data_IF_506148734861
#
_entry.id   IF_506148734861
#
_cell.length_a   1.000
_cell.length_b   1.000
_cell.length_c   1.000
_cell.angle_alpha   90.00
_cell.angle_beta   90.00
_cell.angle_gamma   90.00
#
_symmetry.space_group_name_H-M   'P 1'
#
loop_
_entity.id
_entity.type
_entity.pdbx_description
1 polymer ?
#
# COMPACT_ATOMS: atom_id res chain seq x y z
N UNK A 1 2.11 -29.08 10.67
CA UNK A 1 2.61 -28.05 9.77
C UNK A 1 1.91 -27.35 8.88
N UNK A 2 0.63 -28.42 8.87
CA UNK A 2 -0.44 -27.42 7.92
C UNK A 2 -0.94 -26.53 8.54
N UNK A 3 -1.43 -25.96 9.56
CA UNK A 3 -2.15 -25.01 10.38
C UNK A 3 -1.82 -23.89 10.37
N UNK A 4 -0.11 -24.09 10.01
CA UNK A 4 0.76 -22.61 10.49
C UNK A 4 0.63 -21.80 8.80
N UNK A 5 0.56 -22.77 7.92
CA UNK A 5 0.75 -22.76 6.21
C UNK A 5 -0.46 -21.76 5.99
N UNK A 6 -1.60 -22.34 6.39
CA UNK A 6 -2.75 -22.25 6.40
C UNK A 6 -3.42 -20.23 6.64
N UNK A 7 -3.05 -20.39 8.33
CA UNK A 7 -3.00 -19.43 8.66
C UNK A 7 -2.33 -17.84 8.11
N UNK A 8 -0.92 -18.32 7.21
CA UNK A 8 -0.50 -17.17 7.14
C UNK A 8 -0.87 -16.87 5.44
N UNK A 9 -1.96 -17.91 4.74
CA UNK A 9 -2.57 -17.59 3.70
C UNK A 9 -3.59 -16.82 4.06
N UNK A 10 -4.37 -17.25 4.70
CA UNK A 10 -5.79 -15.80 5.36
C UNK A 10 -5.32 -14.32 5.80
N UNK A 11 -4.03 -14.32 5.73
CA UNK A 11 -3.81 -12.58 5.63
C UNK A 11 -3.51 -12.28 4.78
N UNK A 12 -2.82 -12.76 3.59
CA UNK A 12 -2.89 -12.12 2.14
C UNK A 12 -3.95 -11.98 1.15
N UNK A 13 -3.01 -10.54 0.59
CA UNK A 13 -4.13 -10.87 -0.43
C UNK A 13 -2.86 -10.80 -1.55
N UNK A 14 -3.46 -10.76 -3.03
CA UNK A 14 -3.14 -10.57 -4.29
C UNK A 14 -3.82 -9.45 -4.67
N UNK A 15 -2.71 -8.39 -5.15
CA UNK A 15 -3.31 -7.20 -5.69
C UNK A 15 -2.82 -6.52 -6.85
N UNK A 16 -2.20 -5.18 -7.71
CA UNK A 16 -1.51 -4.78 -8.35
C UNK A 16 -1.23 -3.56 -7.41
N UNK A 17 0.49 -3.25 -7.83
CA UNK A 17 0.89 -1.74 -7.36
C UNK A 17 2.07 -1.45 -8.34
N UNK A 18 2.34 -0.04 -8.08
CA UNK A 18 3.43 0.86 -8.81
C UNK A 18 4.64 0.50 -7.40
N UNK A 19 5.54 0.17 -7.80
CA UNK A 19 6.95 -0.14 -6.78
C UNK A 19 7.95 0.64 -7.09
N UNK A 20 8.67 1.69 -6.49
CA UNK A 20 9.88 2.19 -6.35
C UNK A 20 11.01 1.64 -5.56
N UNK A 21 11.92 1.11 -5.40
CA UNK A 21 12.42 0.25 -4.90
C UNK A 21 14.03 1.01 -5.09
N UNK A 22 14.66 1.39 -3.26
CA UNK A 22 16.06 2.16 -3.65
C UNK A 22 16.78 1.36 -2.32
N UNK A 23 18.27 0.76 -3.02
CA UNK A 23 18.75 -0.06 -1.77
C UNK A 23 19.27 1.18 -0.87
N UNK A 24 19.46 0.79 0.50
CA UNK A 24 19.88 1.93 1.91
C UNK A 24 20.69 1.17 2.29
N UNK A 25 21.57 2.12 3.22
CA UNK A 25 22.70 1.86 3.60
C UNK A 25 22.06 1.85 5.79
N UNK A 26 22.72 1.23 6.14
CA UNK A 26 22.57 1.34 7.75
C UNK A 26 22.33 3.07 8.44
N UNK A 27 22.98 3.77 8.02
CA UNK A 27 22.83 5.15 8.29
C UNK A 27 21.43 5.83 7.82
N UNK A 28 21.13 4.95 6.08
CA UNK A 28 19.76 5.75 6.10
C UNK A 28 18.27 5.15 7.35
N UNK A 29 18.34 4.09 7.37
CA UNK A 29 17.71 3.46 8.03
C UNK A 29 17.83 3.98 9.69
N UNK A 30 18.61 4.51 10.08
CA UNK A 30 18.47 5.44 11.31
C UNK A 30 18.19 6.91 11.41
N UNK A 31 18.59 7.52 10.74
CA UNK A 31 18.53 8.87 10.35
C UNK A 31 17.61 9.71 9.52
N UNK A 32 16.77 8.60 8.60
CA UNK A 32 15.42 9.12 7.80
C UNK A 32 14.40 7.99 7.53
N UNK A 33 13.33 9.04 7.51
CA UNK A 33 12.03 8.09 6.75
C UNK A 33 12.03 7.68 5.74
N UNK A 34 11.53 6.38 4.98
CA UNK A 34 11.69 5.73 3.87
C UNK A 34 11.53 6.75 3.10
N UNK A 35 10.52 7.26 2.74
CA UNK A 35 10.35 8.55 2.32
C UNK A 35 11.23 9.41 1.75
N UNK A 36 11.97 9.60 2.64
CA UNK A 36 13.43 10.59 2.27
C UNK A 36 14.26 10.28 1.30
N UNK A 37 14.29 8.60 1.36
CA UNK A 37 15.49 8.41 0.12
C UNK A 37 14.60 8.58 -0.96
N UNK A 38 13.66 8.75 -1.64
CA UNK A 38 13.26 8.85 -3.14
C UNK A 38 13.48 10.36 -3.35
N UNK A 39 13.51 10.92 -4.39
CA UNK A 39 13.41 11.81 -4.93
C UNK A 39 11.83 12.29 -4.55
N UNK A 40 11.94 13.76 -4.67
CA UNK A 40 10.62 14.20 -4.29
C UNK A 40 9.38 14.50 -4.96
N UNK A 41 8.21 13.70 -4.77
CA UNK A 41 6.80 13.50 -5.47
C UNK A 41 6.03 14.49 -5.26
N UNK A 42 5.31 14.99 -6.23
CA UNK A 42 4.10 15.82 -5.70
C UNK A 42 2.91 15.07 -5.83
N UNK A 43 2.84 14.38 -6.43
CA UNK A 43 1.33 13.02 -6.15
C UNK A 43 1.49 12.30 -4.99
N UNK A 44 2.67 12.10 -4.20
CA UNK A 44 3.05 11.13 -3.16
C UNK A 44 2.98 12.89 -1.97
N UNK A 45 3.30 13.70 -2.53
CA UNK A 45 2.91 14.49 -1.13
C UNK A 45 1.64 15.44 -1.01
N UNK A 46 0.78 14.95 -2.59
CA UNK A 46 -0.71 15.27 -2.51
C UNK A 46 -1.84 14.20 -1.48
N UNK A 47 -1.00 13.30 -2.33
CA UNK A 47 -1.82 11.99 -1.54
C UNK A 47 -1.90 12.38 0.04
N UNK A 48 -0.78 12.24 0.70
CA UNK A 48 -0.42 12.22 2.02
C UNK A 48 -1.04 13.49 2.73
N UNK A 49 -0.88 14.64 2.19
CA UNK A 49 -1.71 15.84 2.76
C UNK A 49 -3.06 15.46 2.79
N UNK A 50 -3.86 14.84 1.78
CA UNK A 50 -5.23 14.61 1.88
C UNK A 50 -5.64 13.48 3.24
N UNK A 51 -4.64 12.64 2.90
CA UNK A 51 -4.97 11.61 4.03
C UNK A 51 -4.38 11.74 5.56
N UNK A 52 -3.42 12.89 5.67
CA UNK A 52 -3.73 13.37 6.97
C UNK A 52 -4.97 14.51 7.23
N UNK A 53 -5.69 15.56 6.39
CA UNK A 53 -6.58 16.22 6.61
C UNK A 53 -8.30 15.17 6.73
N UNK A 54 -8.39 14.40 6.51
CA UNK A 54 -8.97 13.24 6.37
C UNK A 54 -8.63 12.52 8.12
N UNK A 55 -7.62 12.22 8.56
CA UNK A 55 -7.51 11.99 9.59
C UNK A 55 -7.67 12.97 11.23
N UNK A 56 -7.21 14.20 10.75
CA UNK A 56 -7.90 15.29 11.52
C UNK A 56 -9.34 15.18 11.50
N UNK A 57 -9.73 14.97 10.50
CA UNK A 57 -11.40 15.65 10.49
C UNK A 57 -12.06 14.18 11.27
N UNK A 58 -11.42 13.10 11.18
CA UNK A 58 -11.95 11.94 11.79
C UNK A 58 -12.89 12.34 12.71
N UNK A 59 -12.62 12.60 14.18
CA UNK A 59 -13.31 12.80 15.31
C UNK A 59 -14.47 13.48 15.33
N UNK A 60 -14.64 15.08 14.42
CA UNK A 60 -15.35 15.77 13.85
C UNK A 60 -16.58 15.17 12.89
N UNK A 61 -16.22 14.41 11.95
CA UNK A 61 -17.28 13.19 11.10
C UNK A 61 -18.03 12.55 11.95
N UNK A 62 -17.18 11.72 13.07
CA UNK A 62 -18.23 10.67 13.73
C UNK A 62 -19.04 12.06 14.83
N UNK A 63 -18.51 12.90 15.31
CA UNK A 63 -19.17 13.78 16.27
C UNK A 63 -20.57 14.26 15.13
N UNK A 64 -20.60 14.22 13.86
CA UNK A 64 -21.71 15.25 13.01
C UNK A 64 -22.08 13.89 12.97
N UNK A 65 -21.54 12.57 12.50
CA UNK A 65 -22.66 11.35 12.24
C UNK A 65 -23.82 11.14 13.62
N UNK A 66 -23.18 11.43 14.76
CA UNK A 66 -24.18 10.94 15.99
C UNK A 66 -24.95 11.70 16.16
N UNK A 67 -24.82 13.68 15.63
CA UNK A 67 -26.29 14.13 15.59
C UNK A 67 -26.83 14.09 14.60
N UNK A 68 -26.82 14.11 13.30
CA UNK A 68 -27.08 13.93 11.78
C UNK A 68 -26.05 12.82 10.85
N UNK A 69 -26.84 11.82 10.84
CA UNK A 69 -26.40 10.36 9.88
C UNK A 69 -26.61 10.65 8.29
N UNK A 70 -27.54 11.32 8.16
CA UNK A 70 -27.48 12.57 6.73
C UNK A 70 -26.49 13.32 6.47
N UNK A 71 -26.34 13.96 7.02
CA UNK A 71 -24.91 15.36 6.86
C UNK A 71 -24.02 14.38 6.82
N UNK A 72 -23.79 13.36 7.83
CA UNK A 72 -22.34 12.89 7.54
C UNK A 72 -22.33 12.01 6.12
N UNK A 73 -23.29 11.55 5.31
CA UNK A 73 -23.18 10.91 4.56
C UNK A 73 -22.97 12.00 3.21
N UNK A 74 -23.62 13.21 3.88
CA UNK A 74 -23.36 14.14 2.23
C UNK A 74 -21.79 14.44 2.41
N UNK A 75 -21.04 14.87 3.68
CA UNK A 75 -19.57 14.77 3.72
C UNK A 75 -18.67 13.79 3.50
N UNK A 76 -19.13 12.64 3.63
CA UNK A 76 -18.29 11.45 3.20
C UNK A 76 -18.89 11.41 1.74
N UNK A 77 -19.72 11.49 1.00
CA UNK A 77 -19.65 11.94 -0.63
C UNK A 77 -19.10 12.91 -1.22
N UNK A 78 -18.45 13.82 -0.22
CA UNK A 78 -17.77 15.12 -0.77
C UNK A 78 -16.22 14.58 -0.59
N UNK A 79 -16.20 14.29 0.26
CA UNK A 79 -14.22 13.84 0.91
C UNK A 79 -14.71 12.08 -0.68
N UNK A 80 -15.13 11.64 -0.92
CA UNK A 80 -14.84 10.68 -1.71
C UNK A 80 -14.89 11.41 -3.24
N UNK A 81 -15.70 12.74 -3.19
CA UNK A 81 -15.42 12.86 -4.67
C UNK A 81 -13.94 13.75 -4.74
N UNK A 82 -13.22 14.59 -3.73
CA UNK A 82 -12.05 15.17 -3.67
C UNK A 82 -11.24 13.84 -3.83
N UNK A 83 -11.03 12.64 -2.97
CA UNK A 83 -10.05 11.64 -2.93
C UNK A 83 -10.19 11.29 -4.90
N UNK A 84 -11.27 11.19 -5.42
CA UNK A 84 -11.73 10.70 -6.45
C UNK A 84 -10.91 11.39 -7.73
N UNK A 85 -10.87 12.41 -7.98
CA UNK A 85 -10.18 13.75 -8.40
C UNK A 85 -8.73 13.64 -8.06
N UNK A 86 -8.14 13.59 -6.54
CA UNK A 86 -6.92 13.69 -6.19
C UNK A 86 -6.34 12.28 -7.01
N UNK A 87 -6.87 11.20 -6.81
CA UNK A 87 -6.33 10.04 -7.35
C UNK A 87 -6.54 9.64 -8.86
N UNK A 88 -7.01 10.61 -9.77
CA UNK A 88 -6.93 10.92 -11.06
C UNK A 88 -5.77 11.63 -10.95
N UNK A 89 -5.58 12.62 -10.66
CA UNK A 89 -4.05 13.64 -11.07
C UNK A 89 -3.48 12.88 -10.58
N UNK A 90 -3.32 12.48 -9.09
CA UNK A 90 -2.17 11.31 -8.41
C UNK A 90 -1.35 10.58 -9.42
N UNK A 91 -2.66 9.55 -10.76
CA UNK A 91 -1.90 8.80 -11.59
C UNK A 91 -1.64 9.26 -12.77
N UNK A 92 -1.84 11.02 -13.28
CA UNK A 92 -1.33 11.21 -13.95
C UNK A 92 -0.07 11.68 -14.39
N UNK A 93 0.54 11.94 -12.68
CA UNK A 93 1.57 12.32 -12.18
C UNK A 93 2.81 11.13 -12.37
N UNK A 94 2.27 10.03 -11.76
CA UNK A 94 2.73 8.67 -11.47
C UNK A 94 3.54 8.65 -12.77
N UNK A 95 2.71 8.52 -13.85
CA UNK A 95 2.80 8.41 -14.76
C UNK A 95 2.84 7.13 -15.93
N UNK A 96 2.41 7.31 -17.64
CA UNK A 96 1.89 5.88 -18.48
C UNK A 96 3.29 5.11 -18.11
N UNK A 97 4.14 5.03 -17.54
CA UNK A 97 5.63 3.93 -17.76
C UNK A 97 5.81 3.44 -16.32
N UNK A 98 4.79 3.98 -15.65
CA UNK A 98 4.56 3.02 -14.16
C UNK A 98 4.17 1.44 -14.52
N UNK A 99 4.70 0.40 -14.48
CA UNK A 99 4.34 -0.71 -15.08
C UNK A 99 3.53 -1.14 -13.45
N UNK A 100 2.02 -1.38 -13.64
CA UNK A 100 1.73 -2.06 -12.76
C UNK A 100 2.32 -3.55 -12.35
N UNK A 101 2.61 -3.91 -11.43
CA UNK A 101 3.46 -5.32 -10.94
C UNK A 101 2.01 -5.83 -9.63
N UNK A 102 2.01 -7.58 -10.25
CA UNK A 102 1.22 -8.42 -9.74
C UNK A 102 2.21 -8.40 -7.82
N UNK A 103 1.53 -8.06 -6.90
CA UNK A 103 2.02 -8.09 -5.20
C UNK A 103 1.16 -9.09 -4.76
N UNK A 104 1.61 -9.83 -3.81
CA UNK A 104 0.64 -9.85 -2.18
C UNK A 104 1.47 -8.95 -1.55
N UNK A 105 0.23 -8.78 -0.34
CA UNK A 105 0.46 -8.08 0.47
C UNK A 105 -0.06 -8.53 1.97
N UNK A 106 0.60 -8.28 2.98
CA UNK A 106 0.49 -9.00 4.48
C UNK A 106 0.63 -7.47 5.19
N UNK A 107 0.27 -7.53 6.42
CA UNK A 107 0.35 -7.08 7.45
C UNK A 107 1.71 -6.53 7.64
N UNK A 108 2.22 -7.99 7.68
CA UNK A 108 4.02 -8.23 7.85
C UNK A 108 4.90 -7.64 6.52
N UNK A 109 4.37 -7.50 5.73
CA UNK A 109 5.40 -7.82 4.58
C UNK A 109 4.37 -7.47 2.68
N UNK A 110 5.16 -7.73 2.39
CA UNK A 110 5.20 -7.58 0.43
C UNK A 110 5.99 -8.39 -0.51
N UNK A 111 4.95 -9.25 -1.28
CA UNK A 111 5.77 -10.20 -2.31
C UNK A 111 5.54 -9.71 -3.67
N UNK A 112 6.75 -9.53 -4.36
CA UNK A 112 7.00 -9.42 -5.60
C UNK A 112 7.83 -9.86 -7.34
N UNK A 113 7.21 -9.92 -8.04
CA UNK A 113 8.47 -10.46 -9.32
C UNK A 113 9.19 -9.33 -9.42
N UNK A 114 10.71 -9.58 -9.94
CA UNK A 114 11.75 -8.62 -10.54
C UNK A 114 12.44 -9.08 -11.22
N UNK A 115 13.15 -8.21 -12.19
CA UNK A 115 13.89 -8.96 -13.48
C UNK A 115 15.37 -8.96 -12.84
N UNK A 116 15.71 -8.69 -11.23
CA UNK A 116 16.74 -8.17 -10.66
C UNK A 116 16.93 -8.80 -9.79
N UNK A 117 17.61 -9.80 -9.07
CA UNK A 117 17.48 -10.34 -7.75
C UNK A 117 17.98 -9.09 -6.81
N UNK A 118 17.47 -9.41 -5.61
CA UNK A 118 17.78 -8.53 -3.92
C UNK A 118 18.59 -9.24 -2.96
N UNK A 119 19.37 -8.62 -2.31
CA UNK A 119 20.34 -9.43 -1.59
C UNK A 119 19.64 -9.62 0.15
N UNK A 120 19.31 -11.29 -0.13
CA UNK A 120 18.52 -11.87 1.50
C UNK A 120 19.52 -11.31 1.99
N UNK A 121 18.73 -10.83 3.46
CA UNK A 121 19.13 -9.86 4.62
C UNK A 121 19.24 -8.14 4.51
N UNK A 122 19.45 -7.76 3.14
CA UNK A 122 19.64 -6.37 2.79
C UNK A 122 18.15 -5.70 2.99
N UNK A 123 18.50 -4.46 3.78
CA UNK A 123 17.52 -3.85 3.61
C UNK A 123 17.10 -2.33 2.25
N UNK A 124 16.05 -2.50 1.83
CA UNK A 124 15.43 -1.62 1.05
C UNK A 124 14.40 -0.25 1.57
N UNK A 125 14.46 0.69 1.08
CA UNK A 125 13.46 1.35 1.04
C UNK A 125 12.47 1.04 -0.18
N UNK A 126 11.17 0.98 0.02
CA UNK A 126 10.14 0.75 -0.86
C UNK A 126 9.26 1.49 -1.00
N UNK A 127 8.20 2.24 -1.92
CA UNK A 127 7.57 3.31 -2.13
C UNK A 127 6.54 2.67 -2.88
N UNK A 128 5.16 2.11 -2.65
CA UNK A 128 4.17 1.81 -3.07
C UNK A 128 2.86 2.20 -3.37
N UNK A 129 2.68 2.32 -4.39
CA UNK A 129 0.94 3.04 -4.93
C UNK A 129 0.18 1.80 -5.17
N UNK A 130 -1.40 1.80 -4.44
CA UNK A 130 -2.24 1.21 -4.52
C UNK A 130 -2.86 1.15 -5.46
N UNK A 131 -2.99 0.93 -6.91
CA UNK A 131 -4.12 1.53 -7.79
C UNK A 131 -5.59 2.16 -7.93
N UNK A 132 -6.58 1.67 -6.98
CA UNK A 132 -7.88 1.96 -6.87
C UNK A 132 -7.88 3.24 -6.45
N UNK A 133 -7.30 3.65 -5.52
CA UNK A 133 -7.27 5.17 -4.30
C UNK A 133 -5.72 6.01 -4.84
N UNK A 134 -4.99 5.31 -5.15
CA UNK A 134 -3.76 6.00 -5.67
C UNK A 134 -3.33 6.47 -4.35
N UNK A 135 -3.05 5.17 -3.03
CA UNK A 135 -2.73 4.95 -1.83
C UNK A 135 -1.46 4.65 -1.78
N UNK A 136 -0.51 6.17 -1.60
CA UNK A 136 0.91 6.16 -1.83
C UNK A 136 1.18 5.57 -0.11
N UNK A 137 2.14 4.29 0.35
CA UNK A 137 3.16 3.93 1.01
C UNK A 137 4.42 4.28 0.88
N UNK A 138 5.52 4.81 1.85
CA UNK A 138 6.78 5.03 1.83
C UNK A 138 7.24 3.65 3.36
N UNK A 139 8.01 2.88 2.98
CA UNK A 139 8.27 1.83 4.24
C UNK A 139 9.76 1.89 3.74
N UNK A 140 10.47 0.84 4.74
CA UNK A 140 11.78 0.75 5.03
C UNK A 140 11.44 -1.17 4.63
N UNK A 141 11.73 -2.03 3.89
CA UNK A 141 11.91 -3.63 4.08
C UNK A 141 12.90 -4.25 4.04
N UNK A 142 12.86 -5.62 4.87
CA UNK A 142 14.26 -6.24 4.84
C UNK A 142 13.92 -7.51 3.60
N UNK A 143 14.95 -8.15 2.76
CA UNK A 143 14.35 -8.99 1.98
C UNK A 143 14.60 -10.53 2.89
N UNK A 144 13.47 -11.09 3.14
CA UNK A 144 13.49 -12.39 3.52
C UNK A 144 13.58 -13.39 3.00
N UNK A 145 13.82 -13.08 1.32
CA UNK A 145 13.81 -14.32 0.46
C UNK A 145 14.00 -13.58 -1.14
N UNK A 146 14.78 -14.51 -1.57
CA UNK A 146 14.81 -13.97 -3.07
C UNK A 146 14.92 -15.47 -3.95
N UNK A 147 14.42 -15.64 -4.63
CA UNK A 147 14.04 -17.11 -5.75
C UNK A 147 13.96 -16.91 -6.91
N UNK A 148 15.06 -17.29 -7.47
CA UNK A 148 14.88 -17.41 -9.60
C UNK A 148 13.69 -18.08 -9.53
N UNK A 149 12.81 -18.17 -10.55
CA UNK A 149 11.85 -18.16 -11.55
C UNK A 149 12.63 -19.14 -12.64
N UNK A 150 11.55 -19.94 -13.64
CA UNK A 150 11.93 -20.39 -14.67
C UNK A 150 11.75 -19.41 -15.64
N UNK A 151 11.39 -18.08 -15.62
CA UNK A 151 11.31 -17.48 -16.66
C UNK A 151 12.88 -16.03 -16.46
N UNK A 152 13.59 -16.36 -15.81
CA UNK A 152 15.32 -16.25 -15.13
C UNK A 152 14.96 -14.48 -14.34
N UNK A 153 13.51 -14.31 -13.96
CA UNK A 153 13.06 -13.55 -12.96
C UNK A 153 13.23 -13.84 -11.71
N UNK A 154 12.93 -13.05 -10.54
CA UNK A 154 13.28 -13.29 -8.92
C UNK A 154 11.54 -13.00 -8.46
N UNK A 155 11.46 -13.92 -7.32
CA UNK A 155 10.44 -13.66 -6.76
C UNK A 155 10.88 -13.12 -5.56
N UNK A 156 10.61 -12.08 -4.99
CA UNK A 156 11.46 -11.63 -3.98
C UNK A 156 10.01 -11.09 -2.88
N UNK A 157 10.52 -11.78 -1.42
CA UNK A 157 10.11 -11.54 -0.77
C UNK A 157 10.61 -10.72 0.73
N UNK A 158 9.68 -9.59 0.96
CA UNK A 158 10.20 -8.48 1.51
C UNK A 158 9.19 -8.86 2.85
N UNK A 159 9.71 -8.27 4.40
CA UNK A 159 9.50 -8.11 5.56
C UNK A 159 9.19 -6.06 5.76
N UNK A 160 8.17 -5.67 6.14
CA UNK A 160 8.28 -4.05 6.57
C UNK A 160 9.17 -4.16 7.41
N UNK A 161 9.70 -2.93 8.08
CA UNK A 161 10.24 -2.17 8.96
C UNK A 161 10.19 -1.03 9.39
N UNK A 162 10.21 -0.86 10.36
CA UNK A 162 9.44 0.60 11.23
C UNK A 162 8.11 1.39 10.71
N UNK A 163 7.74 0.48 10.15
CA UNK A 163 6.24 1.07 9.63
C UNK A 163 5.41 2.18 10.84
N UNK A 164 5.10 3.65 10.65
CA UNK A 164 4.43 4.09 11.44
C UNK A 164 3.93 3.81 11.25
N UNK A 165 2.15 4.62 12.52
CA UNK A 165 1.06 3.80 13.09
C UNK A 165 0.10 4.37 11.79
N UNK A 166 0.56 5.01 11.16
CA UNK A 166 -0.49 5.67 9.98
C UNK A 166 0.09 4.92 8.77
N UNK A 167 1.00 4.52 8.21
CA UNK A 167 1.33 3.32 7.87
C UNK A 167 0.99 2.16 7.83
N UNK A 168 1.14 1.82 8.71
CA UNK A 168 0.59 0.29 8.84
C UNK A 168 -1.12 0.40 9.14
N UNK A 169 -2.23 1.18 9.40
CA UNK A 169 -3.65 1.06 9.39
C UNK A 169 -3.62 1.50 8.07
N UNK A 170 -2.78 2.09 6.93
CA UNK A 170 -3.51 2.33 5.66
C UNK A 170 -3.16 0.66 5.03
N UNK A 171 -2.47 0.21 5.26
CA UNK A 171 -2.30 -1.46 4.40
C UNK A 171 -3.40 -2.10 5.20
N UNK A 172 -3.18 -2.24 6.49
CA UNK A 172 -4.55 -2.85 7.13
C UNK A 172 -5.63 -2.92 6.47
N UNK A 173 -6.11 -1.59 6.36
CA UNK A 173 -7.41 -0.82 5.39
C UNK A 173 -7.59 -1.36 4.34
N UNK A 174 -6.15 -1.11 3.23
CA UNK A 174 -6.09 -1.61 2.11
C UNK A 174 -6.28 -3.06 1.93
N UNK A 175 -5.76 -3.79 2.66
CA UNK A 175 -6.18 -5.63 2.80
C UNK A 175 -7.40 -5.59 2.71
N UNK A 176 -8.17 -5.21 3.80
CA UNK A 176 -9.65 -5.37 4.45
C UNK A 176 -10.20 -4.81 3.00
N UNK A 177 -9.83 -3.95 1.99
CA UNK A 177 -10.67 -3.61 1.12
C UNK A 177 -10.38 -4.76 0.06
N UNK A 178 -9.60 -5.13 -0.40
CA UNK A 178 -9.25 -6.30 -1.47
C UNK A 178 -10.17 -7.20 -1.17
N UNK A 179 -9.74 -7.82 0.09
CA UNK A 179 -10.64 -8.92 0.57
C UNK A 179 -12.06 -8.72 0.15
N UNK A 180 -12.63 -7.39 0.80
CA UNK A 180 -14.09 -7.59 0.68
C UNK A 180 -14.50 -7.43 -0.88
N UNK A 181 -13.69 -7.11 -1.67
CA UNK A 181 -14.10 -7.13 -3.03
C UNK A 181 -13.77 -8.42 -3.57
N UNK A 182 -13.07 -9.20 -3.23
CA UNK A 182 -12.71 -10.47 -3.73
C UNK A 182 -14.42 -11.19 -3.61
N UNK A 183 -14.28 -11.14 -2.03
CA UNK A 183 -15.53 -11.69 -2.02
C UNK A 183 -16.75 -11.74 -2.73
N UNK A 184 -16.96 -10.18 -2.88
CA UNK A 184 -18.11 -9.87 -3.77
C UNK A 184 -18.06 -10.32 -5.25
N UNK A 185 -16.81 -10.36 -5.85
CA UNK A 185 -16.66 -10.91 -7.06
C UNK A 185 -16.75 -12.41 -7.20
N UNK A 186 -16.48 -13.61 -6.21
CA UNK A 186 -16.79 -14.64 -6.11
C UNK A 186 -18.06 -15.06 -5.75
N UNK A 187 -19.25 -14.24 -5.42
CA UNK A 187 -20.30 -14.17 -5.26
C UNK A 187 -21.29 -14.30 -6.22
N UNK A 188 -20.85 -13.14 -7.15
CA UNK A 188 -21.52 -12.83 -8.77
C UNK A 188 -20.65 -14.02 -9.87
N UNK A 189 -19.60 -15.00 -9.60
CA UNK A 189 -19.70 -15.70 -10.67
C UNK A 189 -20.04 -17.21 -10.07
N UNK A 190 -20.67 -16.88 -9.20
CA UNK A 190 -21.57 -18.26 -8.91
C UNK A 190 -22.91 -18.05 -8.71
N UNK A 191 -23.33 -17.14 -9.02
CA UNK A 191 -24.82 -16.03 -9.60
C UNK A 191 -25.29 -16.82 -10.85
#
# INVERSE_FOLDING_TARGET
>A
MEAVSDRRQLFRVDDTAILDIMAVNEQDLLSQVAEACFPSSESFSLMRNIQSIDSENALLLRNIHDKSPEISAYFLSVNKKIETVAAVIAKQIVSEHANNIAVDLSEGGIGFQSNAPLEIDQHYAIKIWFNEKMTGIAAYVKVVACQELDDNSFRISCQFKQLSDVDEKLISRHIMQVQAKQQRMKKELID
#
